data_IF_056366461700
#
_entry.id   IF_056366461700
#
_cell.length_a   1.000
_cell.length_b   1.000
_cell.length_c   1.000
_cell.angle_alpha   90.00
_cell.angle_beta   90.00
_cell.angle_gamma   90.00
#
_symmetry.space_group_name_H-M   'P 1'
#
loop_
_entity.id
_entity.type
_entity.pdbx_description
1 polymer ?
#
# COMPACT_ATOMS: atom_id res chain seq x y z
N UNK A 1 23.14 -3.14 -0.95
CA UNK A 1 22.64 -2.55 0.34
C UNK A 1 21.43 -2.13 -0.29
N UNK A 2 21.52 -1.23 -0.30
CA UNK A 2 20.24 -0.60 -1.01
C UNK A 2 19.17 -0.63 -2.14
N UNK A 3 19.78 -1.34 -3.12
CA UNK A 3 19.40 -2.10 -4.13
C UNK A 3 18.67 -3.40 -3.84
N UNK A 4 19.29 -3.98 -2.50
CA UNK A 4 19.04 -5.07 -2.07
C UNK A 4 17.62 -4.81 -1.04
N UNK A 5 17.64 -3.69 -0.34
CA UNK A 5 16.59 -2.90 0.31
C UNK A 5 15.45 -3.09 -0.47
N UNK A 6 15.43 -2.69 -1.72
CA UNK A 6 14.50 -2.41 -2.85
C UNK A 6 13.90 -3.79 -3.30
N UNK A 7 14.68 -4.79 -3.61
CA UNK A 7 14.41 -5.90 -3.86
C UNK A 7 13.43 -6.38 -2.98
N UNK A 8 13.58 -6.36 -1.64
CA UNK A 8 12.94 -7.26 -0.40
C UNK A 8 11.86 -6.43 -0.33
N UNK A 9 11.73 -5.00 0.13
CA UNK A 9 11.00 -4.15 0.26
C UNK A 9 9.90 -3.22 -0.86
N UNK A 10 10.15 -3.38 -1.92
CA UNK A 10 9.65 -2.45 -3.44
C UNK A 10 9.50 -1.22 -3.10
N UNK A 11 9.16 -0.54 -1.94
CA UNK A 11 8.51 0.55 -1.45
C UNK A 11 6.92 1.24 -2.00
N UNK A 12 6.63 2.48 -2.09
CA UNK A 12 6.00 3.07 -2.27
C UNK A 12 6.04 4.31 -3.02
N UNK A 13 5.26 4.56 -3.92
CA UNK A 13 5.46 5.93 -4.50
C UNK A 13 3.92 6.49 -3.95
N UNK A 14 3.70 7.61 -3.41
CA UNK A 14 2.59 8.50 -2.99
C UNK A 14 2.27 9.90 -3.77
N UNK A 15 3.38 10.14 -4.44
CA UNK A 15 3.05 11.29 -5.77
C UNK A 15 3.44 10.84 -7.04
N UNK A 16 2.57 11.46 -7.98
CA UNK A 16 3.24 10.98 -9.51
C UNK A 16 4.22 11.23 -9.69
N UNK A 17 4.52 12.81 -8.90
CA UNK A 17 6.05 13.13 -9.48
C UNK A 17 7.51 12.82 -8.42
N UNK A 18 6.96 11.92 -7.74
CA UNK A 18 8.11 11.38 -7.07
C UNK A 18 9.37 10.81 -7.89
N UNK A 19 10.10 10.48 -8.05
CA UNK A 19 11.39 10.16 -8.36
C UNK A 19 11.75 8.76 -7.67
N UNK A 20 11.47 8.86 -6.63
CA UNK A 20 12.28 7.52 -5.73
C UNK A 20 10.77 6.82 -4.79
N UNK A 21 10.48 5.41 -4.70
CA UNK A 21 9.82 5.06 -3.88
C UNK A 21 10.22 5.14 -2.16
N UNK A 22 9.36 5.31 -1.31
CA UNK A 22 9.14 5.31 0.16
C UNK A 22 9.25 4.40 0.87
N UNK A 23 10.13 3.39 1.56
CA UNK A 23 10.41 2.35 2.14
C UNK A 23 9.71 2.34 3.74
N UNK A 24 9.16 1.14 3.87
CA UNK A 24 8.42 1.37 4.76
C UNK A 24 9.37 0.98 5.78
N UNK A 25 9.56 2.23 6.96
CA UNK A 25 10.31 2.95 8.05
C UNK A 25 10.38 1.32 9.22
N UNK A 26 9.78 0.97 9.55
CA UNK A 26 9.62 -0.40 10.06
C UNK A 26 10.17 -1.68 9.80
N UNK A 27 10.61 -1.95 8.67
CA UNK A 27 11.15 -2.65 7.90
C UNK A 27 12.73 -2.31 7.52
N UNK A 28 12.99 -1.01 7.27
CA UNK A 28 14.48 -0.26 7.13
C UNK A 28 15.18 -0.43 8.38
N UNK A 29 14.22 0.34 9.67
CA UNK A 29 14.74 0.05 10.89
C UNK A 29 15.34 -1.21 11.31
N UNK A 30 14.00 -2.57 11.16
CA UNK A 30 14.66 -3.52 11.53
C UNK A 30 15.70 -4.21 10.84
N UNK A 31 15.84 -3.64 9.29
CA UNK A 31 17.58 -4.45 8.63
C UNK A 31 18.54 -3.69 9.35
N UNK A 32 18.47 -2.48 9.80
CA UNK A 32 19.35 -2.19 10.12
C UNK A 32 19.84 -2.61 11.75
N UNK A 33 18.73 -2.92 12.25
CA UNK A 33 19.37 -3.19 13.47
C UNK A 33 19.72 -4.61 13.79
N UNK A 34 19.43 -5.25 13.13
CA UNK A 34 19.83 -6.90 12.93
C UNK A 34 21.08 -6.72 11.83
N UNK A 35 21.34 -6.04 10.96
CA UNK A 35 22.74 -5.82 10.22
C UNK A 35 23.72 -5.35 11.40
N UNK A 36 23.70 -4.27 12.36
CA UNK A 36 24.21 -3.58 12.91
C UNK A 36 24.83 -4.72 14.63
N UNK A 37 23.79 -5.86 14.40
CA UNK A 37 24.34 -6.93 15.71
C UNK A 37 24.71 -7.74 15.27
N UNK A 38 24.35 -8.61 13.65
CA UNK A 38 25.18 -9.59 12.98
C UNK A 38 26.40 -9.47 12.21
N UNK A 39 26.86 -7.98 11.90
CA UNK A 39 27.34 -7.70 10.71
C UNK A 39 27.39 -8.57 9.72
N UNK A 40 26.50 -9.31 9.04
CA UNK A 40 25.71 -9.93 8.44
C UNK A 40 24.39 -9.42 7.45
N UNK A 41 24.06 -10.07 6.92
CA UNK A 41 22.07 -10.02 6.51
C UNK A 41 21.30 -10.66 7.30
N UNK A 42 19.81 -10.17 8.03
CA UNK A 42 19.41 -10.68 8.63
C UNK A 42 18.75 -11.88 7.90
N UNK A 43 18.81 -13.21 8.72
CA UNK A 43 18.73 -14.19 8.26
C UNK A 43 16.73 -14.15 7.93
N UNK A 44 15.97 -13.30 8.62
CA UNK A 44 14.85 -13.11 8.05
C UNK A 44 14.50 -11.97 7.92
N UNK A 45 14.26 -11.27 6.25
CA UNK A 45 14.23 -10.26 5.73
C UNK A 45 12.90 -9.45 6.95
N UNK A 46 11.92 -10.21 7.02
CA UNK A 46 10.50 -9.87 7.16
C UNK A 46 10.57 -9.84 8.87
N UNK A 47 9.96 -8.63 9.83
CA UNK A 47 9.82 -8.39 11.03
C UNK A 47 8.63 -9.33 11.21
N UNK A 48 8.21 -10.16 12.71
CA UNK A 48 7.03 -10.54 12.99
C UNK A 48 5.77 -9.90 13.04
N UNK A 49 6.13 -8.46 13.49
CA UNK A 49 5.34 -7.36 13.83
C UNK A 49 4.61 -7.11 12.48
N UNK A 50 4.85 -7.72 11.44
CA UNK A 50 3.44 -7.95 10.09
C UNK A 50 1.82 -8.27 10.98
N UNK A 51 2.30 -8.83 11.83
CA UNK A 51 0.54 -9.42 12.20
C UNK A 51 -0.36 -7.98 12.42
N UNK A 52 0.65 -7.24 12.99
CA UNK A 52 0.17 -5.93 13.05
C UNK A 52 -0.88 -5.32 11.80
N UNK A 53 -0.27 -5.45 10.67
CA UNK A 53 -0.50 -5.06 9.70
C UNK A 53 -1.79 -5.41 8.77
N UNK A 54 -1.51 -6.95 9.35
CA UNK A 54 -2.89 -8.01 9.01
C UNK A 54 -3.53 -8.06 9.55
N UNK A 55 -3.91 -7.38 10.66
CA UNK A 55 -5.00 -7.17 11.68
C UNK A 55 -5.68 -5.88 11.10
N UNK A 56 -4.75 -4.56 10.81
CA UNK A 56 -5.32 -3.75 10.08
C UNK A 56 -5.91 -3.30 8.70
N UNK A 57 -5.87 -4.99 7.58
CA UNK A 57 -6.29 -5.08 6.96
C UNK A 57 -7.14 -5.42 6.82
N UNK A 58 -7.62 -6.76 7.75
CA UNK A 58 -8.35 -7.31 8.10
C UNK A 58 -9.82 -6.67 9.11
N UNK A 59 -9.52 -5.60 9.53
CA UNK A 59 -9.99 -4.37 10.15
C UNK A 59 -10.70 -3.67 9.35
N UNK A 60 -9.99 -3.10 7.85
CA UNK A 60 -10.46 -2.49 7.02
C UNK A 60 -11.19 -2.89 5.84
N UNK A 61 -11.30 -3.95 5.60
CA UNK A 61 -12.45 -5.09 5.11
C UNK A 61 -13.66 -4.81 5.87
N UNK A 62 -13.71 -4.85 6.91
CA UNK A 62 -14.98 -4.87 7.54
C UNK A 62 -15.73 -3.22 8.36
N UNK A 63 -14.80 -2.61 7.86
CA UNK A 63 -15.64 -1.04 7.97
C UNK A 63 -16.66 -0.42 6.96
N UNK A 64 -18.07 -0.79 7.01
CA UNK A 64 -18.86 -0.51 6.19
C UNK A 64 -18.73 -1.22 4.91
N UNK A 65 -19.94 -1.49 4.29
CA UNK A 65 -20.27 -1.86 2.90
C UNK A 65 -20.34 -3.11 2.93
N UNK A 66 -20.18 -3.99 1.07
CA UNK A 66 -20.05 -5.49 1.27
C UNK A 66 -18.54 -6.02 1.29
N UNK A 67 -18.54 -6.90 1.79
CA UNK A 67 -17.12 -7.52 1.57
C UNK A 67 -16.78 -8.20 0.23
N UNK A 68 -17.95 -8.97 -0.46
CA UNK A 68 -17.97 -9.43 -1.41
C UNK A 68 -17.31 -8.42 -2.52
N UNK A 69 -17.78 -6.84 -3.16
CA UNK A 69 -17.48 -6.03 -4.10
C UNK A 69 -15.77 -5.66 -3.81
N UNK A 70 -15.25 -5.28 -2.56
CA UNK A 70 -13.49 -5.69 -2.12
C UNK A 70 -12.77 -6.45 -2.61
N UNK A 71 -13.28 -7.77 -2.22
CA UNK A 71 -13.11 -8.76 -2.88
C UNK A 71 -12.36 -9.08 -3.83
N UNK A 72 -13.82 -8.13 -5.00
CA UNK A 72 -13.38 -7.77 -6.36
C UNK A 72 -12.63 -7.04 -7.24
N UNK A 73 -12.40 -6.20 -6.43
CA UNK A 73 -11.62 -4.90 -6.73
C UNK A 73 -10.09 -5.25 -6.63
N UNK A 74 -9.79 -6.45 -5.36
CA UNK A 74 -8.67 -6.85 -5.00
C UNK A 74 -8.41 -7.69 -6.45
N UNK A 75 -9.32 -8.49 -6.97
CA UNK A 75 -9.20 -9.77 -8.17
C UNK A 75 -9.08 -9.48 -9.39
N UNK A 76 -9.78 -7.72 -9.58
CA UNK A 76 -9.32 -7.01 -10.46
C UNK A 76 -7.97 -6.41 -10.77
N UNK A 77 -7.54 -6.02 -9.50
CA UNK A 77 -5.86 -5.42 -9.30
C UNK A 77 -4.65 -6.13 -9.17
N UNK A 78 -5.15 -7.34 -9.05
CA UNK A 78 -4.28 -8.91 -9.09
C UNK A 78 -4.16 -9.30 -10.30
N UNK A 79 -5.31 -9.32 -11.01
CA UNK A 79 -5.36 -9.88 -12.45
C UNK A 79 -5.18 -8.67 -13.81
N UNK A 80 -5.30 -7.29 -13.02
CA UNK A 80 -4.76 -6.39 -14.33
C UNK A 80 -3.44 -6.10 -14.04
N UNK A 81 -2.80 -6.26 -12.97
CA UNK A 81 -1.61 -5.54 -11.99
C UNK A 81 -2.28 -4.12 -11.82
N UNK A 82 -3.19 -3.22 -12.29
CA UNK A 82 -3.52 -2.00 -11.51
C UNK A 82 -4.87 -1.94 -11.38
N UNK A 83 -5.57 -0.99 -11.11
CA UNK A 83 -7.00 -0.50 -10.86
C UNK A 83 -6.61 1.12 -11.39
N UNK A 84 -7.94 1.91 -11.58
CA UNK A 84 -8.15 3.18 -11.91
C UNK A 84 -8.66 3.76 -10.85
N UNK A 85 -8.38 4.77 -10.14
CA UNK A 85 -9.05 4.99 -9.11
C UNK A 85 -8.94 6.66 -8.44
N UNK A 86 -10.31 7.05 -8.06
CA UNK A 86 -10.26 8.57 -7.51
C UNK A 86 -9.87 8.12 -5.97
N UNK A 87 -8.99 9.22 -5.47
CA UNK A 87 -8.36 9.03 -4.33
C UNK A 87 -9.19 10.06 -3.62
N UNK A 88 -9.28 9.30 -2.28
CA UNK A 88 -10.49 10.02 -1.05
C UNK A 88 -9.68 10.81 -0.43
N UNK A 89 -9.13 12.31 -0.06
CA UNK A 89 -8.83 13.10 0.55
C UNK A 89 -8.81 13.59 1.93
N UNK A 90 -10.20 13.15 1.95
CA UNK A 90 -10.65 13.70 3.50
C UNK A 90 -12.08 12.39 3.32
N UNK A 91 -11.50 11.86 5.03
CA UNK A 91 -12.71 10.85 5.07
C UNK A 91 -14.02 11.44 6.08
N UNK A 92 -15.07 11.38 6.01
CA UNK A 92 -16.37 11.78 6.54
C UNK A 92 -16.26 10.32 7.55
N UNK A 93 -16.39 10.80 8.60
CA UNK A 93 -17.12 9.78 9.79
C UNK A 93 -18.56 9.56 9.68
N UNK A 94 -19.25 10.46 9.34
CA UNK A 94 -20.48 10.51 8.62
C UNK A 94 -21.56 9.93 7.59
N UNK A 95 -20.39 9.83 6.54
CA UNK A 95 -20.82 9.23 5.25
C UNK A 95 -20.40 7.70 5.56
N UNK A 96 -21.15 7.13 4.63
CA UNK A 96 -20.68 5.03 4.22
C UNK A 96 -19.21 5.48 3.85
N UNK A 97 -19.09 4.41 3.85
CA UNK A 97 -17.65 3.69 3.62
C UNK A 97 -17.89 3.24 1.97
N UNK A 98 -16.86 3.82 0.98
CA UNK A 98 -17.68 3.61 -0.05
C UNK A 98 -16.22 2.56 -0.51
N UNK A 99 -15.98 2.11 -1.76
CA UNK A 99 -15.19 1.40 -2.53
C UNK A 99 -13.98 2.14 -2.42
N UNK A 100 -13.99 3.30 -2.48
CA UNK A 100 -12.90 4.59 -2.99
C UNK A 100 -12.41 4.57 -1.47
N UNK A 101 -12.96 4.71 -0.92
CA UNK A 101 -12.29 5.10 0.53
C UNK A 101 -11.17 3.76 0.97
N UNK A 102 -12.37 2.71 0.88
CA UNK A 102 -11.11 1.28 0.98
C UNK A 102 -10.01 1.53 0.00
N UNK A 103 -10.22 1.70 -0.72
CA UNK A 103 -8.56 1.43 -1.71
C UNK A 103 -7.70 2.56 -1.37
N UNK A 104 -8.21 3.40 -1.00
CA UNK A 104 -7.93 5.05 -0.72
C UNK A 104 -6.95 4.47 0.60
N UNK A 105 -7.42 4.17 1.53
CA UNK A 105 -6.77 3.72 2.99
C UNK A 105 -6.02 2.22 2.90
N UNK A 106 -5.76 1.44 1.62
CA UNK A 106 -4.93 0.45 1.48
C UNK A 106 -3.79 1.48 0.98
N UNK A 107 -4.07 2.64 -0.13
CA UNK A 107 -2.97 3.42 -0.80
C UNK A 107 -1.98 3.62 0.37
N UNK A 108 -3.01 4.95 1.18
CA UNK A 108 -2.32 5.47 2.62
C UNK A 108 -1.39 4.57 3.30
N UNK A 109 -1.84 3.37 3.36
CA UNK A 109 -1.20 2.21 4.45
C UNK A 109 0.16 2.37 3.92
N UNK A 110 0.48 2.20 2.37
CA UNK A 110 1.87 1.87 1.71
C UNK A 110 1.87 0.49 1.06
N UNK A 111 -0.07 -0.54 1.26
CA UNK A 111 -0.18 -1.14 0.37
C UNK A 111 -0.29 -1.78 -1.22
N UNK A 112 -0.80 -0.43 -1.58
CA UNK A 112 -1.11 0.22 -2.95
C UNK A 112 0.10 1.20 -3.46
N UNK A 113 0.33 1.81 -4.58
CA UNK A 113 1.66 2.56 -5.01
C UNK A 113 0.72 3.19 -6.40
N UNK A 114 1.40 4.32 -6.67
CA UNK A 114 1.61 4.94 -7.59
C UNK A 114 2.38 4.17 -8.55
N UNK A 115 1.20 3.58 -9.93
CA UNK A 115 2.03 3.34 -11.23
C UNK A 115 2.46 4.54 -12.10
N UNK A 116 1.20 5.12 -12.41
CA UNK A 116 0.95 6.35 -13.43
C UNK A 116 0.36 7.10 -13.03
N UNK A 117 0.05 8.26 -13.38
CA UNK A 117 -0.59 9.39 -13.78
C UNK A 117 -1.81 9.12 -14.86
N UNK A 118 -2.90 9.60 -14.77
CA UNK A 118 -4.02 8.99 -16.16
C UNK A 118 -4.44 10.90 -16.24
N UNK A 119 -4.56 11.44 -17.82
CA UNK A 119 -5.44 12.29 -17.83
C UNK A 119 -6.58 11.78 -18.46
N UNK A 120 -7.86 12.04 -17.10
CA UNK A 120 -9.04 11.66 -17.38
C UNK A 120 -10.00 13.05 -17.63
N UNK A 121 -10.78 12.94 -19.18
CA UNK A 121 -12.10 13.51 -18.89
C UNK A 121 -13.07 12.24 -18.34
N UNK A 122 -13.30 12.46 -17.10
CA UNK A 122 -14.39 11.86 -16.44
C UNK A 122 -14.30 11.50 -14.95
N UNK A 123 -13.26 12.00 -14.34
CA UNK A 123 -13.34 11.72 -12.86
C UNK A 123 -12.16 10.90 -12.67
N UNK A 124 -11.50 9.84 -12.97
CA UNK A 124 -10.51 8.80 -12.17
C UNK A 124 -9.26 9.92 -12.59
N UNK A 125 -8.57 10.19 -11.71
CA UNK A 125 -7.62 10.38 -12.02
C UNK A 125 -6.03 9.82 -12.27
N UNK A 126 -6.11 8.58 -11.30
CA UNK A 126 -5.04 7.70 -10.96
C UNK A 126 -4.91 6.36 -11.31
N UNK A 127 -3.86 5.85 -11.47
CA UNK A 127 -3.78 4.09 -11.27
C UNK A 127 -2.82 3.92 -10.36
N UNK A 128 -3.39 3.14 -9.40
CA UNK A 128 -2.32 2.47 -8.47
C UNK A 128 -2.04 0.61 -8.89
N UNK A 129 -1.30 0.46 -8.23
CA UNK A 129 -0.55 -1.10 -8.25
C UNK A 129 -0.19 -1.79 -7.14
#
# INVERSE_FOLDING_TARGET
>A
MMSDLAEWYDGYKFATTAKRHLFNPDMVLYFLKEYGILNQYPERMLDTNVISDYRKIRNIFKIGGVESSRFALLEQLVKHGYIDFPLTHLYNLESDFTENDFLSLLFYMGMLSFKKERVSVGGAKYRIT
#
